data_IF_646877156766
#
_entry.id   IF_646877156766
#
_cell.length_a   1.000
_cell.length_b   1.000
_cell.length_c   1.000
_cell.angle_alpha   90.00
_cell.angle_beta   90.00
_cell.angle_gamma   90.00
#
_symmetry.space_group_name_H-M   'P 1'
#
loop_
_entity.id
_entity.type
_entity.pdbx_description
1 polymer ?
#
# COMPACT_ATOMS: atom_id res chain seq x y z
N UNK A 1 29.56 -6.31 12.07
CA UNK A 1 28.52 -5.80 11.84
C UNK A 1 28.71 -5.52 10.50
N UNK A 2 28.35 -6.33 9.04
CA UNK A 2 28.22 -6.03 8.33
C UNK A 2 27.69 -4.49 7.63
N UNK A 3 28.32 -3.59 6.90
CA UNK A 3 27.40 -2.66 6.64
C UNK A 3 26.91 -2.86 5.39
N UNK A 4 25.32 -3.08 5.04
CA UNK A 4 24.75 -3.35 4.13
C UNK A 4 25.43 -2.30 3.19
N UNK A 5 25.41 -2.55 2.09
CA UNK A 5 25.72 -1.54 1.02
C UNK A 5 24.48 -1.19 0.22
N UNK A 6 24.33 0.11 -0.13
CA UNK A 6 23.00 0.84 -0.49
C UNK A 6 22.89 0.12 -2.04
N UNK A 7 21.46 -0.54 -2.33
CA UNK A 7 21.17 -1.47 -3.74
C UNK A 7 20.80 -0.48 -4.59
N UNK A 8 22.03 -0.78 -5.62
CA UNK A 8 21.93 -0.15 -6.80
C UNK A 8 20.29 0.25 -7.38
N UNK A 9 19.67 1.47 -8.11
CA UNK A 9 18.42 1.41 -8.38
C UNK A 9 18.46 0.61 -9.74
N UNK A 10 17.90 -0.47 -9.85
CA UNK A 10 17.70 -1.15 -10.98
C UNK A 10 17.13 -0.83 -12.25
N UNK A 11 17.40 -0.56 -13.44
CA UNK A 11 17.01 0.35 -14.71
C UNK A 11 16.20 -0.80 -14.62
N UNK A 12 15.05 -0.46 -15.69
CA UNK A 12 13.89 -0.99 -16.12
C UNK A 12 14.63 -2.26 -16.85
N UNK A 13 14.31 -3.43 -17.06
CA UNK A 13 15.36 -4.57 -17.93
C UNK A 13 16.29 -5.46 -16.97
N UNK A 14 16.90 -4.54 -16.47
CA UNK A 14 18.12 -5.31 -15.66
C UNK A 14 17.73 -6.11 -14.55
N UNK A 15 18.06 -7.33 -14.55
CA UNK A 15 18.12 -8.66 -13.69
C UNK A 15 16.41 -8.78 -13.15
N UNK A 16 15.46 -8.47 -14.16
CA UNK A 16 13.93 -9.45 -13.82
C UNK A 16 14.25 -10.63 -13.16
N UNK A 17 14.77 -11.90 -13.42
CA UNK A 17 15.08 -12.59 -12.66
C UNK A 17 15.74 -12.62 -11.16
N UNK A 18 16.44 -11.65 -10.96
CA UNK A 18 16.68 -11.40 -9.46
C UNK A 18 15.76 -10.58 -8.81
N UNK A 19 15.07 -9.98 -9.37
CA UNK A 19 13.98 -8.92 -8.98
C UNK A 19 12.76 -9.70 -8.47
N UNK A 20 12.29 -10.99 -9.22
CA UNK A 20 11.00 -11.73 -9.27
C UNK A 20 11.37 -12.88 -8.18
N UNK A 21 12.72 -12.97 -7.88
CA UNK A 21 13.08 -13.73 -6.57
C UNK A 21 12.90 -13.12 -5.11
N UNK A 22 13.47 -11.89 -5.75
CA UNK A 22 13.34 -11.12 -3.92
C UNK A 22 12.17 -10.68 -3.69
N UNK A 23 11.39 -10.61 -4.36
CA UNK A 23 10.01 -10.06 -4.28
C UNK A 23 9.25 -11.47 -3.96
N UNK A 24 9.49 -12.35 -4.57
CA UNK A 24 8.92 -13.86 -4.32
C UNK A 24 9.01 -14.31 -2.48
N UNK A 25 10.61 -13.99 -2.47
CA UNK A 25 10.99 -14.85 -1.17
C UNK A 25 10.65 -13.73 0.22
N UNK A 26 10.79 -12.11 -0.12
CA UNK A 26 10.05 -11.53 0.69
C UNK A 26 8.94 -11.95 1.12
N UNK A 27 7.82 -11.82 -0.07
CA UNK A 27 6.19 -12.15 0.33
C UNK A 27 5.71 -13.39 1.05
N UNK A 28 7.11 -14.58 1.34
CA UNK A 28 6.92 -15.67 1.87
C UNK A 28 7.94 -15.31 3.69
N UNK A 29 8.61 -14.62 3.34
CA UNK A 29 8.94 -13.99 4.55
C UNK A 29 7.99 -13.54 5.71
N UNK A 30 7.62 -12.61 5.13
CA UNK A 30 6.35 -11.99 5.55
C UNK A 30 5.35 -12.66 6.36
N UNK A 31 4.92 -14.07 5.64
CA UNK A 31 3.78 -14.73 6.20
C UNK A 31 4.37 -15.93 6.83
N UNK A 32 6.25 -16.13 7.11
CA UNK A 32 6.51 -16.80 7.86
C UNK A 32 6.39 -17.18 9.36
N UNK A 33 6.18 -15.84 9.98
CA UNK A 33 6.11 -16.06 11.43
C UNK A 33 4.39 -16.38 11.93
N UNK A 34 3.69 -16.89 10.56
CA UNK A 34 2.50 -17.25 10.99
C UNK A 34 1.86 -18.44 10.76
N UNK A 35 1.43 -18.74 12.00
CA UNK A 35 1.01 -20.34 12.03
C UNK A 35 -0.56 -20.82 10.71
N UNK A 36 -0.67 -21.19 10.49
CA UNK A 36 -1.93 -21.69 9.58
C UNK A 36 -3.26 -21.29 9.81
N UNK A 37 -3.43 -20.97 11.13
CA UNK A 37 -4.43 -20.69 11.49
C UNK A 37 -4.63 -19.33 12.06
N UNK A 38 -3.40 -18.45 12.06
CA UNK A 38 -3.48 -17.00 11.87
C UNK A 38 -3.03 -16.75 10.37
N UNK A 39 -2.95 -17.60 9.50
CA UNK A 39 -2.68 -17.02 7.91
C UNK A 39 -3.87 -17.27 7.34
N UNK A 40 -4.74 -17.56 8.48
CA UNK A 40 -6.36 -18.47 7.96
C UNK A 40 -7.23 -17.32 8.29
N UNK A 41 -7.05 -16.38 9.30
CA UNK A 41 -7.91 -15.40 9.63
C UNK A 41 -8.80 -14.41 8.52
N UNK A 42 -9.90 -14.38 8.73
CA UNK A 42 -10.54 -12.97 8.16
C UNK A 42 -11.14 -11.93 9.54
N UNK A 43 -10.54 -10.95 9.59
CA UNK A 43 -11.25 -9.96 10.94
C UNK A 43 -12.20 -9.03 10.42
N UNK A 44 -12.41 -9.13 8.74
CA UNK A 44 -13.80 -8.17 8.34
C UNK A 44 -14.00 -8.88 7.07
N UNK A 45 -14.91 -8.71 6.44
CA UNK A 45 -15.46 -8.80 5.06
C UNK A 45 -14.66 -7.93 3.52
N UNK A 46 -13.75 -6.83 3.98
CA UNK A 46 -13.24 -6.53 3.16
C UNK A 46 -11.63 -6.86 3.31
N UNK A 47 -10.83 -7.64 4.51
CA UNK A 47 -9.98 -8.23 4.45
C UNK A 47 -9.63 -8.97 3.82
N UNK A 48 -8.32 -9.49 4.00
CA UNK A 48 -7.91 -11.30 3.06
C UNK A 48 -7.35 -12.13 4.10
N UNK A 49 -7.18 -13.07 3.88
CA UNK A 49 -6.09 -14.03 4.94
C UNK A 49 -5.03 -13.91 4.55
N UNK A 50 -4.13 -14.10 5.22
CA UNK A 50 -2.75 -13.60 4.74
C UNK A 50 -2.09 -14.90 3.55
N UNK A 51 -2.91 -16.12 3.90
CA UNK A 51 -2.67 -17.30 2.96
C UNK A 51 -3.04 -17.02 1.54
N UNK A 52 -4.67 -16.25 1.43
CA UNK A 52 -4.89 -16.06 0.38
C UNK A 52 -3.82 -14.93 -0.57
N UNK A 53 -3.40 -13.88 0.12
CA UNK A 53 -2.69 -13.23 -0.51
C UNK A 53 -1.51 -13.97 -1.14
N UNK A 54 -0.51 -14.67 -0.38
CA UNK A 54 0.13 -15.60 -1.13
C UNK A 54 -0.14 -16.51 -2.19
N UNK A 55 -1.62 -16.96 -1.92
CA UNK A 55 -2.49 -17.56 -3.45
C UNK A 55 -2.62 -16.79 -4.33
N UNK A 56 -3.25 -15.85 -4.19
CA UNK A 56 -3.67 -14.76 -4.94
C UNK A 56 -2.54 -14.29 -6.10
N UNK A 57 -1.24 -13.98 -5.36
CA UNK A 57 -0.04 -13.52 -6.55
C UNK A 57 0.44 -14.48 -6.96
N UNK A 58 0.34 -15.79 -6.30
CA UNK A 58 0.93 -17.14 -7.07
C UNK A 58 -0.11 -17.34 -8.48
N UNK A 59 -1.33 -17.36 -8.44
CA UNK A 59 -2.51 -17.64 -9.01
C UNK A 59 -2.21 -16.38 -10.16
N UNK A 60 -2.28 -15.34 -10.39
CA UNK A 60 -1.37 -14.13 -11.04
C UNK A 60 -0.22 -14.87 -12.28
N UNK A 61 0.52 -15.28 -11.28
CA UNK A 61 1.74 -15.87 -12.24
C UNK A 61 1.35 -16.79 -13.07
N UNK A 62 0.59 -17.82 -12.30
CA UNK A 62 0.51 -19.01 -13.28
C UNK A 62 -0.53 -18.84 -14.22
N UNK A 63 -1.57 -18.16 -14.16
CA UNK A 63 -2.52 -17.31 -14.78
C UNK A 63 -2.26 -16.57 -16.23
N UNK A 64 -1.33 -15.61 -15.78
CA UNK A 64 -1.41 -14.72 -16.81
C UNK A 64 0.15 -14.89 -17.60
N UNK A 65 1.13 -15.41 -16.97
CA UNK A 65 2.56 -15.86 -17.43
C UNK A 65 2.77 -17.24 -18.32
N UNK A 66 2.35 -18.32 -16.86
CA UNK A 66 2.29 -19.43 -17.37
C UNK A 66 1.93 -20.26 -18.23
N UNK A 67 0.32 -20.40 -18.01
CA UNK A 67 -0.49 -20.71 -18.48
C UNK A 67 -0.73 -20.31 -20.03
N UNK A 68 -0.62 -18.88 -20.25
CA UNK A 68 -0.78 -18.35 -21.52
C UNK A 68 0.51 -17.93 -22.16
N UNK A 69 1.56 -18.55 -21.54
CA UNK A 69 3.04 -18.42 -22.49
C UNK A 69 3.95 -19.35 -22.55
N UNK A 70 3.76 -20.34 -21.37
CA UNK A 70 4.89 -21.35 -21.02
C UNK A 70 3.82 -22.88 -22.24
N UNK A 71 4.39 -23.19 -22.70
CA UNK A 71 3.81 -24.26 -24.08
C UNK A 71 3.93 -25.76 -23.00
N UNK A 72 2.86 -26.27 -22.94
CA UNK A 72 2.41 -27.28 -22.33
C UNK A 72 2.26 -27.57 -20.71
N UNK A 73 2.32 -26.40 -20.47
CA UNK A 73 2.03 -26.41 -19.17
C UNK A 73 0.31 -26.20 -18.68
N UNK A 74 0.36 -27.50 -17.34
CA UNK A 74 -0.81 -27.66 -16.94
C UNK A 74 -1.01 -26.79 -15.27
N UNK A 75 -2.09 -26.77 -15.19
CA UNK A 75 -2.39 -25.72 -13.67
C UNK A 75 -2.28 -26.61 -12.96
N UNK A 76 -1.41 -26.52 -12.03
CA UNK A 76 -1.10 -27.20 -10.36
C UNK A 76 -2.20 -27.68 -9.96
N UNK A 77 -3.55 -26.65 -9.76
CA UNK A 77 -4.72 -28.04 -9.29
C UNK A 77 -6.12 -26.79 -9.90
N UNK A 78 -7.06 -27.83 -10.86
CA UNK A 78 -8.01 -27.15 -11.75
C UNK A 78 -9.18 -26.31 -10.57
N UNK A 79 -9.68 -26.01 -9.54
CA UNK A 79 -10.16 -25.45 -8.91
C UNK A 79 -9.49 -24.34 -8.50
N UNK A 80 -7.99 -24.33 -8.41
CA UNK A 80 -7.79 -23.20 -7.65
C UNK A 80 -7.69 -21.59 -8.35
N UNK A 81 -7.57 -21.60 -9.26
CA UNK A 81 -8.27 -20.31 -10.38
C UNK A 81 -9.90 -19.81 -9.80
N UNK A 82 -10.70 -21.01 -9.55
CA UNK A 82 -12.12 -19.89 -8.82
C UNK A 82 -11.59 -19.76 -7.36
N UNK A 83 -10.86 -20.00 -6.57
CA UNK A 83 -10.59 -19.65 -5.18
C UNK A 83 -9.64 -18.44 -5.22
N UNK A 84 -8.79 -18.21 -6.13
CA UNK A 84 -8.01 -17.20 -5.65
C UNK A 84 -7.86 -16.42 -6.80
N UNK A 85 -8.39 -16.48 -7.65
CA UNK A 85 -8.94 -15.06 -8.52
C UNK A 85 -9.50 -13.77 -7.48
N UNK A 86 -9.20 -12.56 -7.96
CA UNK A 86 -10.23 -11.45 -6.89
C UNK A 86 -11.32 -10.73 -8.04
N UNK A 87 -10.30 -10.14 -9.15
CA UNK A 87 -11.40 -8.84 -9.63
C UNK A 87 -11.67 -8.95 -10.93
N UNK A 88 -11.26 -9.76 -11.76
CA UNK A 88 -11.00 -10.38 -13.00
C UNK A 88 -12.15 -11.33 -13.53
N UNK A 89 -13.00 -10.41 -13.83
CA UNK A 89 -13.87 -11.09 -14.34
C UNK A 89 -14.22 -11.84 -15.63
N UNK A 90 -13.36 -11.50 -16.57
CA UNK A 90 -12.92 -12.48 -17.63
C UNK A 90 -12.04 -13.35 -17.48
N UNK A 91 -11.54 -13.57 -16.14
CA UNK A 91 -11.07 -15.07 -15.76
C UNK A 91 -12.30 -15.96 -15.40
N UNK A 92 -13.51 -15.77 -15.33
CA UNK A 92 -14.18 -16.69 -14.56
C UNK A 92 -14.59 -16.45 -13.59
N UNK A 93 -15.64 -17.01 -13.01
CA UNK A 93 -15.85 -17.31 -11.80
C UNK A 93 -14.84 -17.01 -10.27
N UNK A 94 -15.16 -16.62 -9.02
CA UNK A 94 -14.75 -16.72 -7.85
C UNK A 94 -15.25 -16.78 -6.96
N UNK A 95 -14.51 -16.77 -6.00
CA UNK A 95 -15.40 -16.92 -4.48
C UNK A 95 -15.28 -15.53 -3.80
N UNK A 96 -16.21 -15.37 -2.96
CA UNK A 96 -16.82 -13.99 -2.43
C UNK A 96 -16.06 -13.58 -1.59
N UNK A 97 -15.42 -12.37 -1.64
CA UNK A 97 -14.57 -11.95 -0.66
C UNK A 97 -14.50 -12.53 1.20
N UNK A 98 -15.73 -11.45 1.02
CA UNK A 98 -16.38 -12.37 2.52
C UNK A 98 -16.16 -13.73 3.05
N UNK A 99 -15.89 -14.76 2.30
CA UNK A 99 -15.85 -16.24 2.48
C UNK A 99 -14.57 -16.80 2.87
N UNK A 100 -13.37 -15.62 2.14
CA UNK A 100 -12.00 -16.08 2.21
C UNK A 100 -11.76 -16.75 3.37
N UNK A 101 -12.38 -16.52 4.84
CA UNK A 101 -11.60 -16.82 5.87
C UNK A 101 -12.24 -17.66 6.28
N UNK A 102 -13.33 -18.56 5.67
CA UNK A 102 -13.56 -20.17 5.68
C UNK A 102 -13.19 -21.23 4.86
N UNK A 103 -11.93 -20.84 3.81
CA UNK A 103 -11.04 -21.76 3.55
C UNK A 103 -9.90 -22.16 4.46
N UNK A 104 -10.48 -23.04 5.44
CA UNK A 104 -9.19 -24.07 5.78
C UNK A 104 -8.25 -25.06 4.98
N UNK A 105 -8.68 -25.00 3.90
CA UNK A 105 -7.74 -25.99 2.47
C UNK A 105 -7.77 -24.54 1.74
N UNK A 106 -6.94 -25.10 0.52
CA UNK A 106 -5.86 -25.33 1.54
C UNK A 106 -4.63 -24.61 2.46
N UNK A 107 -3.81 -25.42 3.07
CA UNK A 107 -3.30 -25.01 3.96
C UNK A 107 -1.80 -23.99 3.76
N UNK A 108 -1.55 -23.16 4.32
CA UNK A 108 -0.48 -22.30 4.38
C UNK A 108 0.57 -23.15 3.58
N UNK A 109 0.99 -24.71 4.20
CA UNK A 109 1.99 -24.96 3.46
C UNK A 109 1.62 -25.52 2.05
N UNK A 110 0.35 -26.11 1.61
CA UNK A 110 0.07 -26.65 0.42
C UNK A 110 0.29 -25.18 -0.90
N UNK A 111 0.11 -23.77 -0.50
CA UNK A 111 0.36 -22.89 -0.94
C UNK A 111 1.35 -22.32 -0.84
N UNK A 112 2.79 -22.46 -0.05
CA UNK A 112 3.85 -22.54 0.07
C UNK A 112 4.53 -23.85 -1.30
N UNK A 113 4.02 -24.75 -1.12
CA UNK A 113 4.30 -25.54 -2.23
C UNK A 113 3.81 -25.22 -3.66
N UNK A 114 2.93 -25.00 -3.50
CA UNK A 114 2.61 -24.01 -5.24
C UNK A 114 3.46 -22.76 -5.55
N UNK A 115 3.49 -22.36 -4.64
CA UNK A 115 4.28 -20.92 -4.99
C UNK A 115 5.74 -21.62 -5.53
N UNK A 116 6.10 -22.70 -4.60
CA UNK A 116 7.76 -22.67 -5.27
C UNK A 116 7.54 -24.07 -6.64
N UNK A 117 6.49 -24.40 -6.82
CA UNK A 117 6.15 -25.07 -8.61
C UNK A 117 5.95 -23.96 -9.32
N UNK A 118 5.53 -23.16 -9.08
CA UNK A 118 5.28 -22.01 -10.12
C UNK A 118 6.81 -21.13 -10.33
N UNK A 119 7.25 -21.00 -9.44
CA UNK A 119 8.50 -20.27 -9.38
C UNK A 119 9.47 -20.97 -10.07
N UNK A 120 9.66 -22.46 -9.82
CA UNK A 120 10.63 -23.37 -10.89
C UNK A 120 10.12 -23.18 -12.28
N UNK A 121 9.07 -23.43 -12.50
CA UNK A 121 8.63 -22.73 -13.88
C UNK A 121 8.73 -21.57 -14.70
N UNK A 122 8.34 -20.72 -13.77
CA UNK A 122 8.87 -19.31 -14.42
C UNK A 122 10.48 -18.98 -15.15
N UNK A 123 11.19 -19.93 -14.59
CA UNK A 123 12.50 -19.54 -15.06
C UNK A 123 12.56 -19.63 -16.34
N UNK A 124 11.72 -20.18 -17.04
CA UNK A 124 11.73 -20.05 -18.55
C UNK A 124 11.26 -19.00 -19.41
N UNK A 125 10.44 -18.14 -18.06
CA UNK A 125 9.69 -17.20 -19.09
C UNK A 125 10.38 -15.72 -18.86
N UNK A 126 11.35 -15.95 -17.62
CA UNK A 126 11.55 -14.20 -17.04
C UNK A 126 12.80 -13.70 -17.90
N UNK A 127 13.90 -14.43 -18.54
CA UNK A 127 14.27 -13.88 -19.57
C UNK A 127 13.97 -13.53 -21.30
N UNK A 128 12.53 -13.51 -21.15
CA UNK A 128 11.91 -12.44 -22.64
C UNK A 128 11.53 -11.76 -22.66
N UNK A 129 11.98 -10.95 -23.26
CA UNK A 129 11.89 -9.46 -23.30
C UNK A 129 10.67 -9.36 -23.98
N UNK A 130 9.53 -9.71 -24.41
CA UNK A 130 8.28 -9.52 -24.94
C UNK A 130 6.92 -10.05 -23.85
N UNK A 131 8.04 -10.29 -22.64
CA UNK A 131 6.96 -10.75 -21.49
C UNK A 131 7.15 -9.90 -20.30
N UNK A 132 8.37 -8.69 -20.59
CA UNK A 132 8.86 -7.82 -19.19
C UNK A 132 7.87 -7.15 -18.69
N UNK A 133 7.17 -6.38 -19.74
CA UNK A 133 5.84 -5.18 -19.19
C UNK A 133 4.76 -6.21 -17.99
N UNK A 134 4.56 -7.44 -18.68
CA UNK A 134 3.61 -8.33 -17.45
C UNK A 134 4.21 -8.86 -16.57
N UNK A 135 5.73 -9.00 -16.68
CA UNK A 135 6.30 -9.31 -15.27
C UNK A 135 6.35 -8.22 -14.29
N UNK A 136 6.68 -7.00 -14.85
CA UNK A 136 6.94 -5.95 -14.04
C UNK A 136 5.52 -5.68 -13.76
N UNK A 137 4.75 -5.74 -13.93
CA UNK A 137 3.47 -5.80 -13.43
C UNK A 137 2.94 -6.91 -12.24
N UNK A 138 3.12 -7.87 -12.43
CA UNK A 138 3.32 -9.05 -11.86
C UNK A 138 4.02 -8.48 -10.42
N UNK A 139 5.00 -8.17 -10.47
CA UNK A 139 5.83 -7.62 -9.37
C UNK A 139 5.78 -6.64 -8.51
N UNK A 140 4.79 -5.66 -9.22
CA UNK A 140 4.23 -4.63 -8.81
C UNK A 140 2.57 -4.77 -8.02
N UNK A 141 2.28 -5.85 -8.63
CA UNK A 141 0.95 -6.47 -7.93
C UNK A 141 1.36 -7.30 -6.83
N UNK A 142 2.54 -8.12 -6.87
CA UNK A 142 3.09 -9.05 -5.58
C UNK A 142 3.40 -8.00 -4.67
N UNK A 143 3.90 -6.85 -4.43
CA UNK A 143 4.20 -6.00 -3.57
C UNK A 143 2.95 -5.37 -3.24
N UNK A 144 2.23 -5.05 -3.54
CA UNK A 144 0.71 -3.88 -3.40
C UNK A 144 0.11 -5.30 -2.24
N UNK A 145 0.51 -6.83 -3.10
CA UNK A 145 -0.07 -7.28 -1.92
C UNK A 145 0.53 -8.25 -0.14
N UNK A 146 1.69 -7.62 -0.58
CA UNK A 146 2.41 -7.65 0.83
C UNK A 146 2.44 -6.58 1.71
N UNK A 147 1.82 -5.29 1.24
CA UNK A 147 1.49 -4.38 2.14
C UNK A 147 -0.30 -4.77 2.66
N UNK A 148 -0.66 -5.29 1.81
CA UNK A 148 -2.47 -5.61 2.03
C UNK A 148 -2.16 -6.72 3.26
N UNK A 149 -1.50 -7.84 2.66
CA UNK A 149 -0.66 -8.87 3.69
C UNK A 149 -0.62 -8.57 5.06
N UNK A 150 -0.03 -7.48 5.33
CA UNK A 150 0.53 -6.62 6.59
C UNK A 150 -0.57 -6.03 7.26
N UNK A 151 -1.58 -5.16 6.61
CA UNK A 151 -2.63 -4.19 6.95
C UNK A 151 -3.58 -5.40 7.49
N UNK A 152 -4.15 -6.77 6.69
CA UNK A 152 -5.13 -7.16 7.30
C UNK A 152 -4.37 -8.45 8.05
N UNK A 153 -3.25 -8.94 7.94
CA UNK A 153 -2.92 -9.67 8.97
C UNK A 153 -3.07 -8.87 10.66
N UNK A 154 -2.55 -7.29 10.78
CA UNK A 154 -2.75 -6.52 11.84
C UNK A 154 -3.91 -6.46 12.42
N UNK A 155 -4.98 -6.01 11.41
CA UNK A 155 -6.30 -5.79 11.80
C UNK A 155 -6.77 -7.25 12.56
N UNK A 156 -6.33 -8.78 11.89
CA UNK A 156 -6.59 -9.39 12.38
C UNK A 156 -6.12 -10.21 13.76
N UNK A 157 -4.89 -9.48 14.17
CA UNK A 157 -3.92 -9.82 15.31
C UNK A 157 -4.53 -9.27 16.32
N UNK A 158 -4.89 -7.96 16.12
CA UNK A 158 -5.15 -6.95 17.09
C UNK A 158 -6.68 -7.21 17.84
N UNK A 159 -7.85 -8.14 16.82
CA UNK A 159 -9.19 -8.48 17.40
C UNK A 159 -8.41 -9.86 18.53
N UNK A 160 -7.51 -10.43 18.36
CA UNK A 160 -7.20 -11.03 19.52
C UNK A 160 -6.79 -9.96 21.35
N UNK A 161 -7.56 -10.88 21.90
CA UNK A 161 -7.35 -9.85 23.05
C UNK A 161 -6.04 -9.88 24.09
N UNK A 162 -5.36 -11.10 23.74
CA UNK A 162 -3.71 -11.01 24.37
C UNK A 162 -2.66 -10.23 23.62
N UNK A 163 -3.16 -9.87 22.64
CA UNK A 163 -2.30 -8.23 21.49
C UNK A 163 -1.01 -9.31 21.53
N UNK A 164 -1.59 -10.27 20.29
CA UNK A 164 -0.47 -11.17 19.79
C UNK A 164 0.36 -10.22 18.77
N UNK A 165 1.84 -10.68 18.79
CA UNK A 165 2.75 -10.08 18.40
C UNK A 165 3.34 -11.19 17.00
N UNK A 166 3.33 -10.88 15.50
CA UNK A 166 4.39 -11.35 14.76
C UNK A 166 5.58 -11.55 14.92
N UNK A 167 6.13 -10.15 15.04
CA UNK A 167 7.62 -10.09 15.60
C UNK A 167 7.95 -9.71 16.93
N UNK A 168 8.87 -10.28 17.36
CA UNK A 168 9.55 -10.24 18.42
C UNK A 168 10.24 -9.36 18.74
N UNK A 169 10.19 -7.46 17.85
CA UNK A 169 11.81 -7.03 18.14
C UNK A 169 10.65 -5.46 18.62
N UNK A 170 11.50 -4.53 19.10
CA UNK A 170 11.76 -3.13 19.67
C UNK A 170 10.96 -2.36 17.78
N UNK A 171 10.01 -1.20 18.34
CA UNK A 171 10.12 -0.14 16.77
C UNK A 171 11.51 0.40 17.55
N UNK A 172 12.17 0.93 16.27
CA UNK A 172 13.44 2.23 16.10
C UNK A 172 12.41 3.45 16.17
N UNK A 173 13.60 4.54 17.19
CA UNK A 173 12.92 5.75 17.50
C UNK A 173 12.34 6.06 16.30
N UNK A 174 11.32 6.93 16.18
CA UNK A 174 11.17 7.31 14.55
C UNK A 174 11.90 9.32 15.32
N UNK A 175 11.89 9.78 13.87
CA UNK A 175 13.10 11.18 13.79
C UNK A 175 12.22 12.26 13.29
N UNK A 176 11.40 13.15 14.27
CA UNK A 176 10.41 14.38 14.13
C UNK A 176 11.34 15.44 13.68
N UNK A 177 11.60 16.18 12.45
CA UNK A 177 12.16 17.39 11.95
C UNK A 177 10.90 18.60 12.36
N UNK A 178 11.42 20.02 13.00
CA UNK A 178 10.82 20.77 13.08
C UNK A 178 9.96 21.40 11.41
N UNK A 179 8.32 21.34 11.01
CA UNK A 179 7.80 21.62 10.48
C UNK A 179 8.67 22.85 9.70
N UNK A 180 8.36 22.65 8.13
CA UNK A 180 8.71 23.96 7.05
C UNK A 180 7.79 23.58 6.13
N UNK A 181 7.73 24.44 5.10
CA UNK A 181 6.74 24.46 4.18
C UNK A 181 7.71 24.54 2.84
N UNK A 182 6.93 23.68 1.89
CA UNK A 182 7.83 23.29 0.72
C UNK A 182 6.49 23.90 -0.22
N UNK A 183 7.47 25.90 -0.62
CA UNK A 183 5.97 27.13 -1.27
C UNK A 183 6.06 26.41 -2.67
N UNK A 184 5.00 26.75 -3.58
CA UNK A 184 5.11 26.45 -4.91
C UNK A 184 3.91 27.76 -5.30
N UNK A 185 4.94 28.05 -6.22
CA UNK A 185 4.09 29.98 -6.94
C UNK A 185 3.11 29.54 -7.53
N UNK A 186 2.73 28.14 -7.55
CA UNK A 186 1.29 28.04 -8.83
C UNK A 186 1.72 27.73 -10.31
N UNK A 187 0.90 28.05 -11.18
CA UNK A 187 0.95 28.10 -12.51
C UNK A 187 0.62 26.75 -13.10
N UNK A 188 1.06 26.33 -14.70
CA UNK A 188 0.64 25.08 -15.18
C UNK A 188 1.57 24.14 -15.09
N UNK A 189 1.63 23.07 -14.11
CA UNK A 189 2.39 22.01 -13.69
C UNK A 189 1.70 20.63 -14.96
N UNK A 190 2.24 19.52 -15.26
CA UNK A 190 2.53 18.57 -15.68
C UNK A 190 2.44 17.52 -14.71
N UNK A 191 1.34 16.60 -14.89
CA UNK A 191 0.95 15.58 -13.44
C UNK A 191 0.75 14.72 -14.34
N UNK A 192 1.09 13.47 -13.89
CA UNK A 192 0.85 11.93 -13.93
C UNK A 192 2.76 11.25 -14.89
N UNK A 193 2.72 10.15 -14.86
CA UNK A 193 3.74 9.58 -15.30
C UNK A 193 4.02 9.76 -17.13
N UNK A 194 5.52 10.13 -16.79
CA UNK A 194 6.26 10.84 -17.94
C UNK A 194 7.36 10.46 -18.56
N UNK A 195 8.02 9.13 -18.10
CA UNK A 195 9.35 8.58 -18.04
C UNK A 195 8.88 7.03 -18.91
N UNK A 196 9.67 6.20 -19.46
CA UNK A 196 9.84 4.84 -20.09
C UNK A 196 9.79 3.96 -18.89
N UNK A 197 9.75 4.33 -17.96
CA UNK A 197 9.63 3.45 -16.51
C UNK A 197 7.77 2.50 -16.55
N UNK A 198 7.93 1.70 -15.08
CA UNK A 198 6.81 1.11 -14.93
C UNK A 198 5.91 2.20 -14.32
N UNK A 199 4.73 1.96 -14.63
CA UNK A 199 3.63 2.59 -14.30
C UNK A 199 2.21 2.02 -14.22
N UNK A 200 1.02 2.24 -13.31
CA UNK A 200 0.06 2.08 -13.15
C UNK A 200 -0.84 2.51 -13.96
N UNK A 201 -2.26 1.80 -14.86
CA UNK A 201 -2.80 2.44 -16.02
C UNK A 201 -3.30 3.95 -15.24
N UNK A 202 -3.36 3.87 -13.99
CA UNK A 202 -4.18 5.40 -13.56
C UNK A 202 -3.25 6.38 -13.25
N UNK A 203 -2.20 5.69 -13.29
CA UNK A 203 -0.91 7.64 -13.24
C UNK A 203 -0.64 7.86 -14.13
N UNK A 204 -1.36 7.49 -15.63
CA UNK A 204 -1.20 7.75 -17.05
C UNK A 204 -2.94 8.29 -17.43
N UNK A 205 -2.44 9.10 -18.55
CA UNK A 205 -1.87 9.47 -19.43
C UNK A 205 -1.23 11.34 -18.60
N UNK A 206 -0.16 11.82 -18.74
CA UNK A 206 0.65 12.46 -18.37
C UNK A 206 -0.38 14.06 -19.06
N UNK A 207 -0.94 14.57 -18.57
CA UNK A 207 -1.59 16.29 -18.29
C UNK A 207 -1.17 17.34 -18.00
N UNK A 208 -1.94 18.48 -18.19
CA UNK A 208 -1.30 19.85 -17.79
C UNK A 208 -2.85 20.30 -16.83
N UNK A 209 -2.22 20.77 -15.57
CA UNK A 209 -3.16 20.71 -14.61
C UNK A 209 -2.61 22.22 -14.29
N UNK A 210 -3.59 23.24 -14.00
CA UNK A 210 -3.50 24.90 -13.19
C UNK A 210 -3.44 24.55 -11.56
N UNK A 211 -2.41 24.78 -11.34
CA UNK A 211 -1.82 25.13 -9.88
C UNK A 211 -2.44 26.83 -9.22
N UNK A 212 -3.05 26.96 -8.40
CA UNK A 212 -3.24 28.44 -7.25
C UNK A 212 -1.70 28.07 -6.19
N UNK A 213 -0.88 29.09 -6.40
CA UNK A 213 0.18 29.43 -5.26
C UNK A 213 -0.57 28.26 -3.99
N UNK A 214 0.21 27.34 -3.26
CA UNK A 214 0.28 26.82 -2.14
C UNK A 214 1.72 26.31 -1.63
N UNK A 215 1.49 26.31 0.01
CA UNK A 215 2.42 25.26 0.39
C UNK A 215 2.31 23.87 1.08
N UNK A 216 2.93 22.84 1.33
CA UNK A 216 2.88 21.66 1.64
C UNK A 216 3.86 21.47 2.79
N UNK A 217 3.33 20.82 3.88
CA UNK A 217 4.46 20.57 5.11
C UNK A 217 5.25 19.61 4.35
N UNK A 218 6.44 20.13 4.97
CA UNK A 218 7.72 19.56 5.16
C UNK A 218 7.68 17.95 5.76
N UNK A 219 7.25 17.40 6.50
CA UNK A 219 6.96 16.34 6.97
C UNK A 219 5.54 16.13 6.91
N UNK A 220 5.32 14.25 7.00
CA UNK A 220 3.76 13.87 7.57
C UNK A 220 3.75 14.75 9.70
N UNK A 221 2.35 14.57 9.63
CA UNK A 221 1.44 14.98 10.98
C UNK A 221 2.26 13.88 11.84
N UNK A 222 2.55 14.17 13.13
CA UNK A 222 3.46 13.00 14.41
C UNK A 222 2.15 12.88 14.88
N UNK A 223 2.55 11.66 16.07
CA UNK A 223 1.69 11.39 16.72
C UNK A 223 1.17 12.32 17.80
N UNK A 224 2.21 13.35 18.31
CA UNK A 224 2.24 14.37 19.32
C UNK A 224 1.65 15.44 18.80
N UNK A 225 1.18 15.84 17.53
CA UNK A 225 0.08 16.72 17.29
C UNK A 225 -0.57 16.15 16.94
N UNK A 226 -1.26 14.58 16.76
CA UNK A 226 -2.79 14.29 16.74
C UNK A 226 -2.90 14.32 18.35
N UNK A 227 -2.26 13.65 20.06
CA UNK A 227 -2.64 14.53 20.90
C UNK A 227 -3.02 15.42 20.78
N UNK A 228 -2.54 16.03 21.09
CA UNK A 228 -3.10 17.71 20.56
C UNK A 228 -4.29 18.03 20.03
N UNK A 229 -4.82 17.56 19.10
CA UNK A 229 -6.03 17.65 18.55
C UNK A 229 -7.13 16.78 19.56
N UNK A 230 -6.58 15.67 19.61
CA UNK A 230 -7.66 15.14 20.68
C UNK A 230 -7.97 15.95 21.69
N UNK A 231 -6.69 16.36 22.72
CA UNK A 231 -7.01 16.74 23.62
C UNK A 231 -7.69 18.05 23.67
N UNK A 232 -7.31 18.93 22.63
CA UNK A 232 -8.26 19.94 22.37
C UNK A 232 -9.95 19.69 22.12
N UNK A 233 -10.15 18.95 21.86
CA UNK A 233 -11.46 18.47 21.85
C UNK A 233 -11.95 18.26 20.22
N UNK A 234 -10.91 17.74 19.33
CA UNK A 234 -11.13 17.74 18.05
C UNK A 234 -12.34 16.17 17.25
N UNK A 235 -12.05 15.44 18.43
CA UNK A 235 -13.30 14.37 18.06
C UNK A 235 -14.79 14.73 18.43
N UNK A 236 -14.87 16.12 19.31
CA UNK A 236 -16.14 16.49 19.56
C UNK A 236 -16.79 17.35 18.97
N UNK A 237 -15.77 18.11 18.31
CA UNK A 237 -15.93 19.35 17.52
C UNK A 237 -17.17 19.54 16.10
N UNK A 238 -18.08 19.35 15.83
CA UNK A 238 -18.66 18.86 14.83
C UNK A 238 -18.22 19.83 13.90
N UNK A 239 -17.57 21.10 14.04
CA UNK A 239 -17.63 21.78 12.64
C UNK A 239 -16.10 21.48 11.68
N UNK A 240 -15.11 20.78 12.47
CA UNK A 240 -14.26 20.62 12.04
C UNK A 240 -14.25 19.20 11.00
N UNK A 241 -15.17 18.60 10.95
CA UNK A 241 -15.94 17.15 9.84
C UNK A 241 -16.82 17.91 8.98
N UNK A 242 -16.52 16.35 8.28
CA UNK A 242 -17.39 16.60 6.97
C UNK A 242 -18.74 15.66 7.81
N UNK A 243 -19.42 15.94 6.68
CA UNK A 243 -21.15 15.26 7.49
C UNK A 243 -20.72 13.59 7.42
N UNK A 244 -20.42 12.76 6.35
CA UNK A 244 -20.06 11.55 6.31
C UNK A 244 -19.34 10.91 7.93
N UNK A 245 -18.70 11.77 7.74
CA UNK A 245 -17.16 11.19 8.72
C UNK A 245 -17.69 11.91 9.91
N UNK A 246 -18.69 13.17 10.20
CA UNK A 246 -19.02 13.24 11.43
C UNK A 246 -20.32 11.80 11.79
N UNK A 247 -21.05 11.82 11.16
CA UNK A 247 -21.67 10.65 11.64
C UNK A 247 -21.02 9.24 11.60
N UNK A 248 -19.90 9.47 11.18
CA UNK A 248 -19.64 8.24 11.47
C UNK A 248 -18.64 7.91 12.76
N UNK A 249 -18.39 9.22 13.09
CA UNK A 249 -17.46 9.44 14.73
C UNK A 249 -18.50 9.27 15.32
N UNK A 250 -19.52 9.45 15.43
CA UNK A 250 -20.68 9.35 16.53
C UNK A 250 -21.03 7.84 16.27
N UNK A 251 -21.56 7.39 15.34
CA UNK A 251 -22.50 5.85 15.42
C UNK A 251 -20.83 5.06 16.13
N UNK A 252 -19.74 4.88 15.53
CA UNK A 252 -18.98 4.10 16.20
C UNK A 252 -17.87 4.63 17.51
N UNK A 253 -18.89 5.61 18.21
CA UNK A 253 -17.70 6.06 19.64
C UNK A 253 -16.41 6.47 18.62
N UNK A 254 -15.91 7.19 18.16
CA UNK A 254 -14.39 7.02 17.72
C UNK A 254 -13.81 8.28 18.34
N UNK A 255 -12.93 8.27 18.53
CA UNK A 255 -11.98 8.79 20.04
C UNK A 255 -10.77 8.74 19.79
N UNK A 256 -9.94 8.19 19.08
CA UNK A 256 -8.62 8.13 18.42
C UNK A 256 -8.47 7.59 17.03
N UNK A 257 -7.15 7.54 16.35
CA UNK A 257 -6.31 6.52 15.49
C UNK A 257 -7.01 4.77 15.64
N UNK A 258 -7.33 4.66 14.94
CA UNK A 258 -7.21 3.13 14.81
C UNK A 258 -5.79 2.40 15.49
N UNK A 259 -5.86 0.90 16.28
CA UNK A 259 -5.05 0.69 17.12
C UNK A 259 -4.30 1.84 18.40
N UNK A 260 -4.91 2.80 19.12
CA UNK A 260 -4.58 3.25 19.55
C UNK A 260 -5.00 3.37 20.93
N UNK A 261 -4.24 2.76 21.76
CA UNK A 261 -5.34 2.74 23.88
C UNK A 261 -4.44 3.51 24.22
N UNK A 262 -4.55 4.35 25.31
CA UNK A 262 -3.97 5.15 26.35
C UNK A 262 -2.77 5.58 25.63
N UNK A 263 -1.57 5.43 26.09
CA UNK A 263 -0.32 6.03 25.62
C UNK A 263 0.42 5.03 24.37
N UNK A 264 0.01 4.09 24.04
CA UNK A 264 0.08 2.65 23.49
C UNK A 264 -0.50 2.49 21.86
N UNK A 265 0.13 2.08 21.32
CA UNK A 265 -0.47 1.99 20.01
C UNK A 265 -0.30 0.33 19.32
N UNK A 266 -1.27 -0.50 18.93
CA UNK A 266 -1.31 -2.07 18.35
C UNK A 266 -0.20 -1.79 17.26
N UNK A 267 0.49 -2.50 16.67
CA UNK A 267 1.68 -2.84 15.95
C UNK A 267 1.83 -4.03 15.70
N UNK A 268 2.48 -4.68 14.79
CA UNK A 268 2.87 -6.17 14.48
C UNK A 268 4.10 -6.83 15.40
N UNK A 269 4.52 -5.87 15.91
CA UNK A 269 5.43 -6.10 17.02
C UNK A 269 4.22 -6.27 18.29
N UNK A 270 2.94 -5.97 18.36
CA UNK A 270 1.81 -6.09 19.59
C UNK A 270 1.90 -4.70 19.98
N UNK A 271 1.65 -4.49 21.23
CA UNK A 271 1.38 -3.30 22.20
C UNK A 271 2.59 -2.43 22.39
N UNK A 272 2.99 -1.72 21.37
CA UNK A 272 4.12 -0.99 21.72
C UNK A 272 3.84 0.86 22.52
N UNK A 273 4.41 1.54 23.76
CA UNK A 273 4.46 2.59 23.77
C UNK A 273 4.44 3.60 22.23
N UNK A 274 3.65 4.48 22.11
CA UNK A 274 3.70 5.44 21.26
C UNK A 274 4.71 6.14 21.11
N UNK A 275 5.20 6.49 20.09
CA UNK A 275 6.42 7.25 19.90
C UNK A 275 5.88 8.72 19.31
N UNK A 276 5.93 9.94 20.00
CA UNK A 276 5.17 11.43 19.79
C UNK A 276 5.68 11.49 18.44
N UNK A 277 7.38 11.37 18.07
CA UNK A 277 7.48 12.04 17.20
C UNK A 277 7.16 11.19 15.56
N UNK A 278 6.66 10.09 15.62
CA UNK A 278 6.42 9.03 15.02
C UNK A 278 5.29 9.43 13.87
N UNK A 279 4.86 9.32 12.96
CA UNK A 279 3.57 9.91 12.19
C UNK A 279 2.86 9.03 12.41
N UNK A 280 1.59 9.77 12.24
CA UNK A 280 0.38 9.02 12.78
C UNK A 280 -0.32 8.73 11.76
N UNK A 281 -0.55 7.32 12.28
CA UNK A 281 -1.33 6.47 11.43
C UNK A 281 -2.39 5.65 11.10
N UNK A 282 -3.14 4.89 10.48
CA UNK A 282 -4.39 4.25 10.36
C UNK A 282 -5.68 5.04 10.96
N UNK A 283 -5.70 6.33 9.78
CA UNK A 283 -6.34 7.39 10.20
C UNK A 283 -7.42 7.05 9.03
N UNK A 284 -8.93 7.68 9.36
CA UNK A 284 -9.18 7.96 7.98
C UNK A 284 -9.23 8.74 7.05
N UNK A 285 -9.64 8.67 5.85
CA UNK A 285 -9.84 10.57 5.26
C UNK A 285 -10.31 11.26 5.90
N UNK A 286 -11.93 11.30 6.45
CA UNK A 286 -12.39 11.78 7.66
C UNK A 286 -12.01 12.51 8.64
N UNK A 287 -10.78 11.76 9.02
CA UNK A 287 -10.16 12.37 10.33
C UNK A 287 -8.69 13.28 9.83
N UNK A 288 -8.24 13.07 8.78
CA UNK A 288 -7.14 13.61 8.16
C UNK A 288 -7.63 14.86 7.96
N UNK A 289 -9.15 15.01 7.41
CA UNK A 289 -9.79 16.46 6.93
C UNK A 289 -9.98 17.36 8.52
N UNK A 290 -9.96 16.35 8.79
CA UNK A 290 -10.81 17.55 9.94
C UNK A 290 -9.66 17.77 11.16
N UNK A 291 -8.35 16.84 11.49
CA UNK A 291 -7.05 17.17 11.88
C UNK A 291 -6.36 18.81 11.00
N UNK A 292 -6.83 18.40 9.24
CA UNK A 292 -6.15 19.57 8.59
C UNK A 292 -6.99 21.04 8.91
N UNK A 293 -8.15 20.80 9.15
CA UNK A 293 -9.29 21.98 9.67
C UNK A 293 -9.26 22.46 10.55
N UNK A 294 -9.08 21.79 12.09
CA UNK A 294 -8.40 22.24 13.25
C UNK A 294 -7.17 22.64 13.35
N UNK A 295 -5.82 22.12 12.53
CA UNK A 295 -4.54 22.94 12.10
C UNK A 295 -4.66 24.19 11.63
N UNK A 296 -6.00 24.69 10.91
CA UNK A 296 -6.11 25.75 10.01
C UNK A 296 -5.84 25.58 8.63
N UNK A 297 -5.40 24.56 8.12
CA UNK A 297 -5.12 23.75 6.58
C UNK A 297 -5.73 23.12 5.89
N UNK A 298 -5.88 22.63 5.12
CA UNK A 298 -6.60 21.80 4.20
C UNK A 298 -5.42 20.68 4.00
N UNK A 299 -6.27 19.30 3.30
CA UNK A 299 -5.33 18.36 2.67
C UNK A 299 -4.77 19.04 1.25
N UNK A 300 -3.78 18.55 0.65
CA UNK A 300 -3.37 18.51 -0.18
C UNK A 300 -4.30 17.98 -2.13
N UNK A 301 -3.79 18.66 -2.58
CA UNK A 301 -4.97 17.67 -3.93
C UNK A 301 -3.46 16.95 -4.48
N UNK A 302 -3.99 15.96 -5.19
CA UNK A 302 -2.60 14.62 -5.80
C UNK A 302 -2.20 15.46 -6.83
N UNK A 303 -1.77 16.53 -7.34
CA UNK A 303 -1.67 17.02 -8.36
C UNK A 303 -1.00 18.71 -7.39
N UNK A 304 -1.31 19.02 -5.93
CA UNK A 304 -0.31 19.83 -5.40
C UNK A 304 1.21 18.58 -4.51
N UNK A 305 0.32 18.03 -4.38
CA UNK A 305 1.67 16.29 -3.74
C UNK A 305 2.48 15.95 -4.72
N UNK A 306 1.98 15.92 -6.27
CA UNK A 306 3.03 15.15 -7.12
C UNK A 306 4.05 16.67 -7.78
N UNK A 307 3.39 17.89 -7.44
CA UNK A 307 3.90 18.92 -7.84
C UNK A 307 5.05 19.10 -6.92
N UNK A 308 5.09 19.08 -5.68
CA UNK A 308 6.03 18.88 -4.95
C UNK A 308 6.98 17.82 -5.11
N UNK A 309 6.48 16.94 -4.99
CA UNK A 309 7.61 15.38 -4.88
C UNK A 309 8.30 15.51 -6.41
N UNK A 310 7.99 16.03 -7.41
CA UNK A 310 8.69 16.18 -8.97
C UNK A 310 9.44 17.10 -8.64
N UNK A 311 9.49 17.92 -7.46
CA UNK A 311 10.48 19.03 -7.61
C UNK A 311 10.57 20.20 -8.71
N UNK A 312 10.77 21.57 -8.29
CA UNK A 312 10.79 22.80 -9.19
C UNK A 312 11.97 22.86 -9.72
N UNK A 313 12.87 23.08 -11.38
CA UNK A 313 14.13 23.05 -12.00
C UNK A 313 14.34 24.77 -11.15
N UNK A 314 15.54 24.34 -10.26
CA UNK A 314 16.21 25.35 -10.02
C UNK A 314 15.73 26.08 -8.53
N UNK A 315 14.26 25.62 -7.92
CA UNK A 315 13.13 26.04 -6.35
C UNK A 315 13.85 25.31 -6.20
N UNK A 316 13.23 23.70 -6.12
CA UNK A 316 12.65 23.29 -5.23
C UNK A 316 13.36 21.47 -5.78
N UNK A 317 14.08 20.81 -5.31
CA UNK A 317 14.61 19.40 -5.24
C UNK A 317 13.56 18.05 -5.76
N UNK A 318 13.84 17.39 -6.66
CA UNK A 318 12.80 16.27 -6.47
C UNK A 318 13.27 15.68 -5.46
N UNK A 319 12.24 15.22 -4.54
CA UNK A 319 12.15 13.99 -3.61
C UNK A 319 12.47 12.56 -4.24
N UNK A 320 13.37 11.51 -3.51
CA UNK A 320 13.84 10.43 -3.83
C UNK A 320 12.55 9.01 -4.18
N UNK A 321 12.02 8.86 -5.06
CA UNK A 321 11.00 7.47 -4.68
C UNK A 321 11.58 6.27 -4.10
N UNK A 322 12.45 6.53 -4.25
CA UNK A 322 13.29 5.08 -3.73
C UNK A 322 14.01 5.67 -2.24
N UNK A 323 13.67 6.71 -1.38
CA UNK A 323 13.39 7.33 -0.17
C UNK A 323 12.86 6.75 0.64
N UNK A 324 12.96 6.94 2.13
CA UNK A 324 12.52 6.54 3.16
C UNK A 324 12.29 4.78 3.69
N UNK A 325 11.04 4.26 4.22
CA UNK A 325 10.97 3.08 4.39
C UNK A 325 10.12 2.08 3.00
N UNK A 326 10.83 1.62 2.59
CA UNK A 326 10.61 0.55 1.31
C UNK A 326 10.00 -0.69 1.43
N UNK A 327 9.73 -1.31 2.51
CA UNK A 327 9.65 -2.81 2.97
C UNK A 327 10.73 -3.65 2.16
N UNK A 328 12.14 -3.49 2.88
CA UNK A 328 12.88 -4.46 2.00
C UNK A 328 13.42 -5.50 2.45
N UNK A 329 12.38 -5.42 4.00
CA UNK A 329 12.90 -6.77 4.49
C UNK A 329 11.49 -7.04 5.33
N UNK A 330 11.51 -8.55 5.95
CA UNK A 330 10.37 -9.07 6.05
C UNK A 330 10.19 -8.49 8.39
N UNK A 331 10.08 -7.04 8.75
CA UNK A 331 10.56 -6.51 9.86
C UNK A 331 8.67 -5.61 9.98
N UNK A 332 8.71 -5.46 10.87
CA UNK A 332 7.45 -4.50 11.51
C UNK A 332 7.45 -3.19 10.18
N UNK A 333 6.20 -3.08 9.67
CA UNK A 333 6.61 -1.61 9.08
C UNK A 333 6.42 -0.70 9.97
N UNK A 334 7.25 0.05 10.38
CA UNK A 334 6.65 1.40 11.14
C UNK A 334 7.09 2.73 10.40
N UNK A 335 6.85 3.76 10.61
CA UNK A 335 6.58 4.92 9.62
C UNK A 335 7.94 5.63 10.48
N UNK A 336 8.83 5.97 9.75
CA UNK A 336 10.39 6.61 10.75
C UNK A 336 10.42 7.83 10.56
N UNK A 337 9.56 8.77 10.06
CA UNK A 337 9.68 10.18 9.91
C UNK A 337 10.88 10.74 8.93
N UNK A 338 11.10 11.67 9.33
CA UNK A 338 12.14 12.85 8.89
C UNK A 338 12.37 13.42 7.38
N UNK A 339 10.86 13.63 6.70
CA UNK A 339 10.47 14.72 5.82
C UNK A 339 10.35 13.81 4.53
N UNK A 340 10.27 12.93 4.40
CA UNK A 340 10.13 11.98 3.07
C UNK A 340 8.74 11.81 2.61
N UNK A 341 8.61 12.51 1.23
CA UNK A 341 7.13 12.16 0.64
C UNK A 341 6.80 10.62 0.69
N UNK A 342 8.09 10.06 -0.12
CA UNK A 342 7.78 7.95 -0.13
C UNK A 342 7.93 7.45 0.85
N UNK A 343 7.80 6.12 0.78
CA UNK A 343 7.96 4.75 1.58
C UNK A 343 8.07 5.04 2.96
N UNK A 344 7.12 6.12 3.75
CA UNK A 344 6.72 6.10 5.12
C UNK A 344 4.83 5.86 5.65
N UNK A 345 4.66 6.56 4.89
CA UNK A 345 2.86 6.25 5.12
C UNK A 345 2.21 6.59 3.43
N UNK A 346 0.88 5.82 3.27
CA UNK A 346 0.03 6.55 2.21
C UNK A 346 -0.41 7.96 2.31
N UNK A 347 -0.25 8.94 2.32
CA UNK A 347 -0.88 9.75 2.21
C UNK A 347 -2.33 10.63 1.49
N UNK A 348 -3.64 10.74 2.39
CA UNK A 348 -4.45 11.46 2.18
C UNK A 348 -4.38 12.69 1.29
N UNK A 349 -4.78 12.75 -0.11
CA UNK A 349 -5.29 13.56 -0.54
C UNK A 349 -6.74 14.15 -0.60
N UNK A 350 -7.45 15.46 -0.94
CA UNK A 350 -8.43 15.90 -1.22
C UNK A 350 -8.64 15.30 -2.60
N UNK A 351 -8.48 14.70 -3.37
CA UNK A 351 -8.78 14.63 -4.76
C UNK A 351 -9.54 13.62 -3.94
N UNK A 352 -10.69 12.98 -5.37
CA UNK A 352 -11.35 11.97 -5.54
C UNK A 352 -10.84 11.45 -6.67
N UNK A 353 -10.75 9.94 -6.82
CA UNK A 353 -10.21 9.00 -7.60
C UNK A 353 -10.51 9.12 -9.07
N UNK A 354 -10.88 9.93 -10.11
CA UNK A 354 -11.28 10.02 -11.11
C UNK A 354 -9.80 9.63 -12.35
N UNK A 355 -10.45 9.44 -13.60
CA UNK A 355 -9.36 9.24 -14.58
C UNK A 355 -8.65 10.15 -15.05
N UNK A 356 -7.84 10.04 -15.21
CA UNK A 356 -7.11 11.41 -16.16
C UNK A 356 -7.55 11.81 -17.46
N UNK A 357 -7.51 13.01 -17.44
CA UNK A 357 -7.82 13.47 -19.14
C UNK A 357 -7.23 12.49 -20.29
N UNK A 358 -8.12 11.69 -21.21
CA UNK A 358 -7.83 10.77 -21.82
C UNK A 358 -7.43 9.03 -21.46
N UNK A 359 -7.11 9.24 -20.01
CA UNK A 359 -7.27 7.49 -19.20
C UNK A 359 -8.16 6.95 -20.59
N UNK A 360 -7.77 5.48 -20.93
CA UNK A 360 -8.36 4.46 -21.52
C UNK A 360 -7.61 3.16 -20.44
N UNK A 361 -8.62 1.95 -20.11
CA UNK A 361 -7.89 0.87 -19.57
C UNK A 361 -7.12 -0.35 -20.69
N UNK A 362 -6.51 -0.40 -20.19
CA UNK A 362 -5.73 -1.57 -21.00
C UNK A 362 -6.54 -2.74 -21.78
N UNK A 363 -6.33 -3.38 -22.82
CA UNK A 363 -7.47 -4.44 -23.51
C UNK A 363 -7.00 -5.98 -22.41
N UNK A 364 -8.48 -6.46 -22.18
CA UNK A 364 -8.15 -7.66 -21.52
C UNK A 364 -7.92 -7.62 -19.87
N UNK A 365 -8.03 -8.93 -19.17
CA UNK A 365 -8.49 -8.73 -17.69
C UNK A 365 -7.54 -8.02 -17.47
N UNK A 366 -6.23 -7.85 -17.24
CA UNK A 366 -5.03 -6.89 -17.07
C UNK A 366 -5.63 -5.42 -17.39
N UNK A 367 -6.32 -5.26 -18.05
CA UNK A 367 -7.06 -3.29 -18.01
C UNK A 367 -8.29 -3.17 -16.74
N UNK A 368 -8.84 -4.56 -16.34
CA UNK A 368 -9.70 -4.59 -15.38
C UNK A 368 -9.47 -4.24 -13.56
N UNK A 369 -7.67 -3.59 -13.97
CA UNK A 369 -7.12 -3.42 -12.90
C UNK A 369 -7.75 -2.65 -11.79
N UNK A 370 -7.49 -1.00 -12.46
CA UNK A 370 -7.73 0.53 -11.47
C UNK A 370 -9.47 1.07 -12.17
N UNK A 371 -9.25 0.87 -13.54
CA UNK A 371 -10.78 1.93 -13.68
C UNK A 371 -12.48 1.84 -13.13
N UNK A 372 -12.52 0.43 -12.67
CA UNK A 372 -13.85 0.54 -11.99
C UNK A 372 -13.76 0.60 -11.14
N UNK A 373 -12.49 1.18 -10.11
CA UNK A 373 -12.60 1.56 -9.14
C UNK A 373 -12.90 3.01 -8.90
N UNK A 374 -12.20 3.53 -9.98
CA UNK A 374 -12.76 5.61 -10.03
C UNK A 374 -14.03 5.74 -9.48
N UNK A 375 -14.18 5.67 -8.45
CA UNK A 375 -15.89 6.00 -7.76
C UNK A 375 -15.91 6.18 -6.24
N UNK A 376 -15.99 7.13 -6.11
CA UNK A 376 -16.52 7.03 -4.39
C UNK A 376 -15.42 7.04 -3.44
N UNK A 377 -13.72 6.99 -3.82
CA UNK A 377 -12.60 7.07 -3.17
C UNK A 377 -11.87 7.95 -3.39
N UNK A 378 -10.86 8.58 -2.39
CA UNK A 378 -9.89 9.48 -2.79
C UNK A 378 -8.40 8.81 -2.97
N UNK A 379 -7.82 9.78 -3.42
CA UNK A 379 -6.61 9.12 -4.10
C UNK A 379 -5.50 9.30 -2.75
N UNK A 380 -4.77 8.29 -2.68
CA UNK A 380 -3.19 8.14 -1.88
C UNK A 380 -2.46 8.92 -2.88
N UNK A 381 -1.49 9.40 -2.28
CA UNK A 381 -0.05 9.63 -2.42
C UNK A 381 1.11 9.13 -1.59
N UNK A 382 2.19 8.45 -1.89
CA UNK A 382 3.18 8.08 -1.14
C UNK A 382 4.46 7.07 -1.66
#
# INVERSE_FOLDING_TARGET
>A
MPHAQPRSVLTLGEDLPARYAAVRALSEALAAPLSDADATIQSMEDASPAKWHLAHTTWFWETFLLRDHAEGYALYDQNWPFVFNSYYETEGERIARFSRGMLSRPTLSNIVEWRSHVDAAMDGLLGREELAPLIELGLSHEQQHQELLLTDIKHALFQNPFGVKMWDVSAAKAHSSPNDWHSHPGGIARIGHQTDGFAFDNEGPAHRVLLEPFALSSRLVTNGEWDEFIADGGYDTATLWLSDGWGWVRENAIRAPLYWRDHEQFTHAGWQTRDPDAPVTHISYFEADAFASWAGHRLPTEFEWEAIARGQEGELPAHDPQGGNQLDDATPPLPRGGGELFGDCWQFTRSGYLPYPRFQPAEGAVGEYNGKFMSGQFVLKG
#
